data_IF_092771566633
#
_entry.id   IF_092771566633
#
_cell.length_a   1.000
_cell.length_b   1.000
_cell.length_c   1.000
_cell.angle_alpha   90.00
_cell.angle_beta   90.00
_cell.angle_gamma   90.00
#
_symmetry.space_group_name_H-M   'P 1'
#
loop_
_entity.id
_entity.type
_entity.pdbx_description
1 polymer ?
#
# COMPACT_ATOMS: atom_id res chain seq x y z
N UNK A 1 -8.38 -5.08 -18.02
CA UNK A 1 -9.26 -6.35 -17.81
C UNK A 1 -10.48 -5.90 -16.57
N UNK A 2 -11.70 -5.95 -17.33
CA UNK A 2 -12.79 -5.49 -16.34
C UNK A 2 -13.43 -5.69 -15.02
N UNK A 3 -12.24 -6.15 -14.41
CA UNK A 3 -12.89 -6.84 -12.70
C UNK A 3 -12.07 -6.46 -12.25
N UNK A 4 -10.49 -5.59 -12.59
CA UNK A 4 -9.86 -5.30 -11.82
C UNK A 4 -9.47 -4.14 -11.23
N UNK A 5 -9.57 -3.73 -9.61
CA UNK A 5 -9.49 -2.36 -9.39
C UNK A 5 -8.47 -2.01 -7.97
N UNK A 6 -8.14 -1.15 -7.45
CA UNK A 6 -7.66 -0.77 -6.28
C UNK A 6 -8.27 -1.09 -4.98
N UNK A 7 -7.42 -1.95 -4.43
CA UNK A 7 -7.89 -2.56 -3.05
C UNK A 7 -8.85 -1.34 -2.40
N UNK A 8 -9.80 -1.55 -1.03
CA UNK A 8 -9.90 -0.73 -0.49
C UNK A 8 -9.54 -0.48 0.75
N UNK A 9 -9.60 0.22 1.64
CA UNK A 9 -8.73 0.67 3.32
C UNK A 9 -9.07 -0.92 4.05
N UNK A 10 -10.10 -1.28 3.89
CA UNK A 10 -10.87 -2.65 4.94
C UNK A 10 -9.81 -3.60 3.70
N UNK A 11 -9.63 -3.87 2.85
CA UNK A 11 -9.46 -4.91 2.42
C UNK A 11 -7.21 -5.31 2.31
N UNK A 12 -7.02 -4.11 2.54
CA UNK A 12 -5.31 -3.72 3.00
C UNK A 12 -5.53 -4.07 4.69
N UNK A 13 -6.65 -3.43 5.20
CA UNK A 13 -6.26 -4.32 7.20
C UNK A 13 -6.27 -5.65 6.89
N UNK A 14 -6.97 -5.76 6.49
CA UNK A 14 -7.06 -7.91 6.48
C UNK A 14 -5.59 -8.23 6.36
N UNK A 15 -4.97 -7.56 5.41
CA UNK A 15 -3.42 -7.96 4.90
C UNK A 15 -2.90 -7.57 6.26
N UNK A 16 -2.81 -6.64 7.06
CA UNK A 16 -2.22 -5.79 8.28
C UNK A 16 -2.38 -6.60 9.33
N UNK A 17 -3.65 -7.58 9.39
CA UNK A 17 -3.87 -8.28 10.08
C UNK A 17 -3.23 -9.66 10.66
N UNK A 18 -2.36 -10.13 9.71
CA UNK A 18 -1.71 -11.21 9.16
C UNK A 18 -0.86 -11.23 10.23
N UNK A 19 -0.28 -12.52 11.31
CA UNK A 19 0.71 -12.61 11.85
C UNK A 19 1.59 -13.44 10.99
N UNK A 20 1.60 -13.89 9.95
CA UNK A 20 2.77 -14.60 9.12
C UNK A 20 3.33 -13.98 8.38
N UNK A 21 3.81 -12.69 9.05
CA UNK A 21 4.56 -11.66 7.64
C UNK A 21 6.12 -11.82 8.06
N UNK A 22 6.68 -11.27 7.36
CA UNK A 22 8.18 -11.02 7.00
C UNK A 22 8.56 -9.76 6.22
N UNK A 23 9.55 -9.40 6.60
CA UNK A 23 10.38 -8.35 6.14
C UNK A 23 11.77 -8.52 5.42
N UNK A 24 11.72 -8.50 4.04
CA UNK A 24 13.23 -8.89 3.56
C UNK A 24 12.84 -8.05 2.03
N UNK A 25 13.70 -6.73 2.22
CA UNK A 25 13.54 -5.82 0.74
C UNK A 25 11.80 -5.44 0.44
N UNK A 26 10.83 -5.67 1.38
CA UNK A 26 9.39 -5.62 1.26
C UNK A 26 9.08 -6.91 2.07
N UNK A 27 7.98 -6.58 1.92
CA UNK A 27 6.46 -7.50 3.00
C UNK A 27 6.31 -8.84 2.55
N UNK A 28 6.57 -9.94 3.06
CA UNK A 28 6.34 -10.91 2.61
C UNK A 28 4.73 -11.17 3.70
N UNK A 29 3.99 -12.09 3.16
CA UNK A 29 2.60 -12.18 3.57
C UNK A 29 2.48 -13.97 3.44
N UNK A 30 2.57 -14.35 4.24
CA UNK A 30 3.05 -15.97 4.26
C UNK A 30 1.78 -16.85 4.45
N UNK A 31 1.21 -17.55 3.82
CA UNK A 31 -0.02 -18.82 4.61
C UNK A 31 1.06 -20.17 4.53
N UNK A 32 0.86 -21.30 4.71
CA UNK A 32 1.87 -22.40 4.64
C UNK A 32 1.88 -22.97 3.16
N UNK A 33 1.36 -22.07 2.20
CA UNK A 33 1.40 -22.88 1.11
C UNK A 33 1.22 -21.62 0.37
N UNK A 34 1.09 -20.44 -0.06
CA UNK A 34 0.86 -19.27 -0.76
C UNK A 34 1.18 -18.14 -0.04
N UNK A 35 2.40 -17.03 -0.67
CA UNK A 35 2.39 -16.21 -0.27
C UNK A 35 2.18 -14.91 -0.81
N UNK A 36 2.67 -13.77 -0.63
CA UNK A 36 1.67 -12.24 -1.67
C UNK A 36 3.17 -11.81 -0.93
N UNK A 37 4.33 -11.22 -1.83
CA UNK A 37 4.79 -10.06 -1.37
C UNK A 37 4.64 -8.63 -2.13
N UNK A 38 5.01 -7.55 -1.11
CA UNK A 38 4.98 -6.62 -1.69
C UNK A 38 6.81 -5.95 -1.38
N UNK A 39 7.02 -5.51 -2.05
CA UNK A 39 8.10 -4.54 -2.51
C UNK A 39 8.22 -3.38 -1.57
N UNK A 40 9.46 -2.88 -1.04
CA UNK A 40 9.44 -1.79 -0.26
C UNK A 40 9.99 -0.49 -1.14
N UNK A 41 9.08 -0.30 -2.03
CA UNK A 41 8.86 0.72 -3.07
C UNK A 41 8.77 1.94 -2.66
N UNK A 42 8.10 2.27 -1.85
CA UNK A 42 7.96 4.03 -1.17
C UNK A 42 6.80 4.60 -1.75
N UNK A 43 6.81 5.69 -2.04
CA UNK A 43 6.23 6.51 -2.83
C UNK A 43 6.63 7.89 -3.46
N UNK A 44 6.48 8.07 -4.62
CA UNK A 44 6.48 9.53 -5.08
C UNK A 44 5.94 11.03 -4.46
N UNK A 45 6.22 11.58 -4.04
CA UNK A 45 6.12 13.17 -3.30
C UNK A 45 5.71 14.03 -4.46
N UNK A 46 4.49 14.45 -4.34
CA UNK A 46 3.78 16.20 -5.06
C UNK A 46 4.36 16.10 -6.55
N UNK A 47 4.22 15.31 -6.88
CA UNK A 47 4.69 15.27 -8.79
C UNK A 47 4.04 14.39 -9.64
N UNK A 48 2.95 13.45 -9.48
CA UNK A 48 2.40 12.73 -9.90
C UNK A 48 2.63 11.52 -10.10
N UNK A 49 2.35 10.22 -10.79
CA UNK A 49 2.75 8.99 -11.22
C UNK A 49 4.06 9.25 -12.67
N UNK A 50 5.28 9.57 -12.03
CA UNK A 50 6.61 9.46 -13.29
C UNK A 50 6.48 8.23 -13.67
N UNK A 51 7.09 8.29 -14.27
CA UNK A 51 7.88 6.70 -15.23
C UNK A 51 9.04 6.10 -13.93
N UNK A 52 9.79 6.97 -13.20
CA UNK A 52 10.66 6.81 -12.31
C UNK A 52 10.17 5.83 -11.11
N UNK A 53 11.07 4.96 -10.84
CA UNK A 53 10.15 4.08 -9.53
C UNK A 53 10.48 4.63 -8.67
N UNK A 54 9.37 4.89 -7.16
CA UNK A 54 9.84 4.99 -6.31
C UNK A 54 10.74 3.98 -5.03
N UNK A 55 11.56 4.82 -4.36
CA UNK A 55 12.31 4.11 -4.31
C UNK A 55 13.42 4.47 -2.45
N UNK A 56 12.76 4.15 -1.57
CA UNK A 56 12.88 4.59 0.01
C UNK A 56 14.34 2.98 0.33
N UNK A 57 13.85 1.68 -0.25
CA UNK A 57 14.75 0.70 -0.48
C UNK A 57 14.24 -0.21 0.93
N UNK A 58 13.65 0.66 1.59
CA UNK A 58 13.44 0.33 3.21
C UNK A 58 12.06 0.27 3.88
N UNK A 59 11.04 0.92 2.68
CA UNK A 59 9.59 1.28 2.99
C UNK A 59 8.84 1.14 1.68
N UNK A 60 7.62 0.46 1.65
CA UNK A 60 6.54 0.34 0.70
C UNK A 60 5.25 1.35 1.19
N UNK A 61 4.70 1.53 0.04
CA UNK A 61 3.51 2.52 0.21
C UNK A 61 2.63 2.04 -0.80
N UNK A 62 1.80 1.50 -0.63
CA UNK A 62 0.55 1.20 -1.18
C UNK A 62 -1.06 1.64 -1.42
N UNK A 63 -1.76 2.45 -2.68
CA UNK A 63 -2.70 3.22 -2.17
C UNK A 63 -4.02 2.07 -2.38
N UNK A 64 -4.16 2.99 -1.62
CA UNK A 64 -5.99 2.65 -1.50
C UNK A 64 -7.22 3.03 -2.58
N UNK A 65 -8.22 2.66 -2.45
CA UNK A 65 -9.21 3.51 -3.14
C UNK A 65 -10.60 4.37 -2.17
N UNK A 66 -9.90 4.17 -0.89
CA UNK A 66 -10.64 4.79 0.24
C UNK A 66 -9.82 6.09 0.45
N UNK A 67 -10.98 7.34 0.31
CA UNK A 67 -10.47 8.38 0.96
C UNK A 67 -10.27 8.72 2.34
N UNK A 68 -9.33 9.61 2.56
CA UNK A 68 -8.55 10.00 4.15
C UNK A 68 -9.92 10.66 4.36
N UNK A 69 -9.48 10.87 6.25
CA UNK A 69 -10.34 11.75 6.94
C UNK A 69 -10.64 13.64 6.51
N UNK A 70 -9.17 13.66 6.33
CA UNK A 70 -8.47 14.90 5.98
C UNK A 70 -8.34 15.63 4.73
N UNK A 71 -8.31 16.53 4.37
CA UNK A 71 -8.63 17.34 2.83
C UNK A 71 -7.33 16.85 1.73
N UNK A 72 -8.06 16.41 0.51
CA UNK A 72 -6.97 15.55 0.19
C UNK A 72 -5.74 14.34 0.43
N UNK A 73 -6.16 13.63 1.12
CA UNK A 73 -5.18 12.38 1.72
C UNK A 73 -6.60 11.70 0.69
N UNK A 74 -5.63 9.88 1.24
CA UNK A 74 -6.19 9.10 1.14
C UNK A 74 -5.62 8.06 1.84
N UNK A 75 -6.21 6.55 2.46
CA UNK A 75 -5.77 5.71 3.03
C UNK A 75 -4.31 4.89 1.98
N UNK A 76 -3.54 4.56 2.29
CA UNK A 76 -2.26 3.84 1.73
C UNK A 76 -2.02 3.15 3.07
N UNK A 77 -1.53 1.37 2.64
CA UNK A 77 -0.60 0.48 3.47
C UNK A 77 0.50 0.96 3.33
N UNK A 78 1.23 1.66 4.48
CA UNK A 78 2.53 1.98 4.70
C UNK A 78 3.06 0.66 5.08
N UNK A 79 4.58 0.37 5.13
CA UNK A 79 5.22 -0.84 5.63
C UNK A 79 6.77 -0.63 5.98
N UNK A 80 7.38 -0.42 6.77
CA UNK A 80 8.50 -0.78 7.05
C UNK A 80 9.45 -2.13 7.40
N UNK A 81 10.25 -1.70 7.79
CA UNK A 81 11.42 -3.19 8.75
C UNK A 81 10.03 -3.82 9.63
N UNK A 82 9.77 -2.13 10.82
CA UNK A 82 9.27 -3.11 12.07
C UNK A 82 7.74 -2.63 11.97
N UNK A 83 7.32 -2.23 10.86
CA UNK A 83 5.77 -1.66 11.34
C UNK A 83 4.81 -2.06 9.53
N UNK A 84 3.84 -1.97 9.92
CA UNK A 84 2.74 -2.08 8.66
C UNK A 84 1.72 -1.44 9.54
N UNK A 85 1.01 -0.42 8.47
CA UNK A 85 -0.39 0.22 9.07
C UNK A 85 -1.23 0.69 7.85
N UNK A 86 -2.77 0.91 7.69
CA UNK A 86 -3.10 1.37 6.83
C UNK A 86 -3.85 2.47 7.34
N UNK A 87 -3.11 3.64 7.06
CA UNK A 87 -3.19 5.15 7.43
C UNK A 87 -3.71 5.89 6.64
N UNK A 88 -4.01 7.02 7.01
CA UNK A 88 -4.02 8.14 6.26
C UNK A 88 -3.23 9.98 6.63
N UNK A 89 -2.94 9.44 7.46
CA UNK A 89 -2.14 10.11 8.50
C UNK A 89 -0.57 10.51 8.36
N UNK A 90 0.00 9.90 7.54
CA UNK A 90 1.67 9.83 7.72
C UNK A 90 2.25 11.26 6.44
N UNK A 91 1.36 12.21 6.93
CA UNK A 91 1.76 13.64 6.40
C UNK A 91 1.81 13.98 4.44
N UNK A 92 2.61 13.17 3.96
CA UNK A 92 3.48 12.54 2.76
C UNK A 92 3.16 10.91 2.36
N UNK A 93 2.75 10.38 2.88
CA UNK A 93 2.51 9.00 2.53
C UNK A 93 1.12 8.34 2.05
N UNK A 94 0.06 9.94 2.26
CA UNK A 94 -1.15 10.00 2.40
C UNK A 94 -1.79 10.73 1.44
N UNK A 95 -0.98 12.03 0.59
CA UNK A 95 -1.52 12.73 -0.32
C UNK A 95 -2.29 12.30 -1.64
N UNK A 96 -3.63 12.73 -2.02
CA UNK A 96 -3.53 12.18 -3.33
C UNK A 96 -2.81 12.27 -4.12
N UNK A 97 -2.17 13.88 -3.97
CA UNK A 97 -1.21 14.42 -5.20
C UNK A 97 0.22 13.40 -5.54
N UNK A 98 0.27 12.18 -4.75
CA UNK A 98 1.29 11.72 -4.94
C UNK A 98 1.35 10.30 -5.42
N UNK A 99 2.47 9.74 -6.24
CA UNK A 99 2.43 8.58 -7.32
C UNK A 99 2.70 7.66 -5.83
N UNK A 100 1.86 6.47 -6.32
CA UNK A 100 2.27 5.35 -5.17
C UNK A 100 2.21 3.80 -5.52
N UNK A 101 3.06 3.18 -5.44
CA UNK A 101 2.54 1.49 -5.67
C UNK A 101 0.98 1.16 -5.87
N UNK A 102 1.05 0.15 -6.46
CA UNK A 102 -0.25 -0.40 -6.78
C UNK A 102 -0.22 -1.57 -6.76
N UNK A 103 -1.38 -2.10 -6.10
CA UNK A 103 -2.06 -3.20 -6.32
C UNK A 103 -3.23 -3.65 -6.51
N UNK A 104 -3.20 -4.63 -7.55
CA UNK A 104 -5.22 -4.83 -7.92
C UNK A 104 -5.72 -6.23 -7.72
N UNK A 105 -6.87 -5.68 -6.94
CA UNK A 105 -7.71 -7.11 -6.45
C UNK A 105 -9.13 -7.10 -6.95
N UNK A 106 -9.67 -8.48 -7.53
CA UNK A 106 -10.62 -9.02 -8.31
C UNK A 106 -12.42 -8.56 -7.82
N UNK A 107 -13.14 -8.45 -8.10
CA UNK A 107 -14.30 -8.40 -7.43
C UNK A 107 -14.69 -7.35 -7.08
N UNK A 108 -16.37 -6.87 -6.29
CA UNK A 108 -17.08 -5.86 -5.78
C UNK A 108 -16.02 -5.39 -4.76
N UNK A 109 -16.17 -4.45 -4.17
CA UNK A 109 -15.73 -3.41 -2.86
C UNK A 109 -16.04 -4.47 -1.83
N UNK A 110 -15.10 -4.32 -1.02
CA UNK A 110 -15.24 -5.61 0.46
C UNK A 110 -15.18 -4.28 1.65
#
# INVERSE_FOLDING_TARGET
GTSWRTPTKNELEKLVRCTDRVYNGGMWFMNNRLGLFLKAAGMRPETGPGLEGTGSGTSGVYLTSTLGNRKNTCYALDFGTTYIVVTDTGAWNALQINGYSVRCVKGTKQ
#
